data_IF_008716175075
#
_entry.id   IF_008716175075
#
_cell.length_a   1.000
_cell.length_b   1.000
_cell.length_c   1.000
_cell.angle_alpha   90.00
_cell.angle_beta   90.00
_cell.angle_gamma   90.00
#
_symmetry.space_group_name_H-M   'P 1'
#
loop_
_entity.id
_entity.type
_entity.pdbx_description
1 polymer ?
#
# COMPACT_ATOMS: atom_id res chain seq x y z
N UNK A 1 -33.24 3.30 -17.27
CA UNK A 1 -31.99 3.59 -16.13
C UNK A 1 -31.10 3.16 -16.49
N UNK A 2 -30.24 4.34 -16.29
CA UNK A 2 -29.18 3.98 -16.66
C UNK A 2 -27.85 3.91 -16.00
N UNK A 3 -27.65 2.57 -15.53
CA UNK A 3 -26.78 1.51 -14.47
C UNK A 3 -25.57 2.52 -14.71
N UNK A 4 -24.80 2.95 -14.41
CA UNK A 4 -23.91 3.66 -14.54
C UNK A 4 -22.63 2.42 -13.70
N UNK A 5 -22.08 2.17 -14.16
CA UNK A 5 -21.46 0.53 -13.61
C UNK A 5 -20.40 1.35 -12.26
N UNK A 6 -21.03 1.20 -10.94
CA UNK A 6 -20.45 1.97 -9.82
C UNK A 6 -19.20 1.68 -9.16
N UNK A 7 -18.72 2.45 -9.16
CA UNK A 7 -17.22 2.48 -9.52
C UNK A 7 -16.25 1.62 -8.23
N UNK A 8 -15.85 1.02 -8.24
CA UNK A 8 -15.28 0.10 -7.13
C UNK A 8 -14.57 1.33 -6.51
N UNK A 9 -14.49 0.90 -5.04
CA UNK A 9 -13.08 1.64 -4.06
C UNK A 9 -12.06 0.81 -3.46
N UNK A 10 -10.98 1.40 -3.69
CA UNK A 10 -9.85 0.60 -2.93
C UNK A 10 -10.10 1.53 -1.58
N UNK A 11 -9.68 1.09 -0.37
CA UNK A 11 -9.28 0.99 0.75
C UNK A 11 -7.59 0.62 1.21
N UNK A 12 -6.88 1.94 0.90
CA UNK A 12 -5.61 1.70 1.22
C UNK A 12 -5.40 2.20 2.86
N UNK A 13 -5.48 1.07 3.80
CA UNK A 13 -5.15 1.34 5.00
C UNK A 13 -3.66 1.22 5.52
N UNK A 14 -3.45 1.89 6.38
CA UNK A 14 -1.67 1.43 7.05
C UNK A 14 -2.20 1.66 8.18
N UNK A 15 -1.23 0.08 8.15
CA UNK A 15 -0.40 -0.34 9.26
C UNK A 15 -0.46 0.90 10.45
N UNK A 16 -0.87 0.04 12.14
CA UNK A 16 -0.69 1.24 13.08
C UNK A 16 0.56 1.85 13.39
N UNK A 17 1.47 2.65 14.44
CA UNK A 17 2.57 2.97 14.52
C UNK A 17 3.53 1.85 14.52
N UNK A 18 4.94 1.74 14.34
CA UNK A 18 5.64 0.52 14.18
C UNK A 18 6.15 0.46 15.45
N UNK A 19 7.00 -0.32 15.52
CA UNK A 19 7.94 -0.65 17.01
C UNK A 19 9.49 -0.48 17.05
N UNK A 20 9.65 0.45 15.98
CA UNK A 20 11.29 0.90 15.42
C UNK A 20 11.72 2.17 16.05
N UNK A 21 13.00 2.54 16.36
CA UNK A 21 13.51 3.99 16.71
C UNK A 21 13.55 4.52 15.62
N UNK A 22 12.76 6.14 16.19
CA UNK A 22 12.62 7.09 15.18
C UNK A 22 14.57 7.20 14.24
N UNK A 23 14.09 7.58 12.71
CA UNK A 23 15.45 7.53 12.45
C UNK A 23 15.97 6.09 11.53
N UNK A 24 15.02 5.03 11.98
CA UNK A 24 15.81 3.95 11.62
C UNK A 24 15.38 3.31 10.23
N UNK A 25 15.31 2.74 9.37
CA UNK A 25 15.16 2.14 8.02
C UNK A 25 14.54 0.86 8.21
N UNK A 26 13.68 0.87 7.62
CA UNK A 26 12.88 -0.60 7.81
C UNK A 26 11.92 -0.25 6.14
N UNK A 27 11.62 -1.64 6.14
CA UNK A 27 11.25 -2.20 4.61
C UNK A 27 10.25 -3.57 4.99
N UNK A 28 10.77 -4.17 4.48
CA UNK A 28 10.65 -5.47 4.62
C UNK A 28 10.87 -6.52 5.78
N UNK A 29 11.75 -5.58 6.50
CA UNK A 29 12.11 -5.96 7.95
C UNK A 29 10.35 -6.16 8.60
N UNK A 30 10.59 -6.87 9.35
CA UNK A 30 9.05 -7.70 10.09
C UNK A 30 9.04 -7.44 11.69
N UNK A 31 9.04 -5.87 11.82
CA UNK A 31 8.57 -4.90 12.93
C UNK A 31 6.83 -4.95 13.42
N UNK A 32 7.10 -5.40 14.51
CA UNK A 32 5.80 -5.18 15.07
C UNK A 32 4.99 -4.04 15.32
N UNK A 33 3.99 -3.96 15.31
CA UNK A 33 3.37 -2.07 15.84
C UNK A 33 2.48 -2.50 16.68
N UNK A 34 2.27 -0.86 17.64
CA UNK A 34 1.66 -0.95 18.93
C UNK A 34 0.75 -1.86 18.73
N UNK A 35 0.59 -2.32 19.55
CA UNK A 35 -0.95 -3.70 19.72
C UNK A 35 -2.08 -2.57 20.67
N UNK A 36 -2.31 -1.55 21.11
CA UNK A 36 -2.90 -0.84 21.47
C UNK A 36 -3.50 0.12 20.17
N UNK A 37 -2.39 0.81 19.82
CA UNK A 37 -2.85 1.13 18.30
C UNK A 37 -3.51 0.90 17.28
N UNK A 38 -3.03 -0.53 17.38
CA UNK A 38 -3.37 -1.75 16.35
C UNK A 38 -5.01 -1.87 16.75
N UNK A 39 -5.47 -2.03 17.74
CA UNK A 39 -6.84 -2.61 18.14
C UNK A 39 -7.89 -1.10 18.06
N UNK A 40 -7.59 0.46 18.60
CA UNK A 40 -7.96 1.31 18.27
C UNK A 40 -8.14 1.35 16.52
N UNK A 41 -6.73 1.05 16.00
CA UNK A 41 -7.25 1.42 14.33
C UNK A 41 -8.00 0.24 13.95
N UNK A 42 -8.03 -1.16 14.23
CA UNK A 42 -9.15 -2.17 13.74
C UNK A 42 -10.40 -2.19 14.44
N UNK A 43 -10.79 -1.43 15.40
CA UNK A 43 -12.35 -0.60 15.57
C UNK A 43 -12.91 0.49 14.90
N UNK A 44 -11.56 1.10 14.73
CA UNK A 44 -12.71 2.70 13.78
C UNK A 44 -12.64 2.00 11.82
N UNK A 45 -11.55 1.04 11.60
CA UNK A 45 -11.86 0.39 10.60
C UNK A 45 -12.98 -0.44 10.27
N UNK A 46 -13.56 -1.31 11.74
CA UNK A 46 -14.75 -2.08 11.81
C UNK A 46 -15.79 -1.62 11.46
N UNK A 47 -16.31 -0.34 11.93
CA UNK A 47 -17.25 0.88 12.05
C UNK A 47 -17.18 1.64 10.74
N UNK A 48 -15.73 1.77 10.42
CA UNK A 48 -15.88 2.72 8.53
C UNK A 48 -16.41 1.58 7.40
N UNK A 49 -15.76 0.25 7.30
CA UNK A 49 -16.19 -0.69 6.48
C UNK A 49 -17.01 -0.82 6.25
N UNK A 50 -17.75 -1.00 4.69
CA UNK A 50 -19.12 -1.69 4.30
C UNK A 50 -19.19 -3.34 4.18
N UNK A 51 -20.17 -3.68 4.40
CA UNK A 51 -20.18 -5.08 4.15
C UNK A 51 -20.02 -5.59 3.23
N UNK A 52 -19.53 -6.60 3.03
CA UNK A 52 -19.24 -7.34 1.94
C UNK A 52 -17.84 -6.71 1.03
N UNK A 53 -16.55 -6.10 1.63
CA UNK A 53 -15.58 -5.75 1.10
C UNK A 53 -14.62 -7.11 1.09
N UNK A 54 -13.88 -7.05 0.04
CA UNK A 54 -12.89 -8.39 -0.15
C UNK A 54 -11.55 -7.35 0.83
N UNK A 55 -10.69 -8.23 1.33
CA UNK A 55 -9.67 -7.48 2.35
C UNK A 55 -8.05 -8.46 2.18
N UNK A 56 -7.35 -7.68 1.51
CA UNK A 56 -6.02 -8.18 1.27
C UNK A 56 -5.15 -7.56 2.42
N UNK A 57 -4.44 -8.42 2.73
CA UNK A 57 -3.19 -8.07 3.36
C UNK A 57 -1.60 -7.91 3.63
N UNK A 58 -0.55 -6.97 3.95
CA UNK A 58 0.66 -7.46 3.75
C UNK A 58 1.00 -8.54 4.68
N UNK A 59 1.62 -9.73 4.15
CA UNK A 59 2.18 -10.29 5.30
C UNK A 59 2.79 -10.10 6.39
N UNK A 60 3.92 -8.94 6.42
CA UNK A 60 4.53 -8.57 7.46
C UNK A 60 3.34 -8.26 8.53
N UNK A 61 3.91 -9.05 9.86
CA UNK A 61 3.12 -9.21 11.23
C UNK A 61 2.20 -7.94 11.35
N UNK A 62 2.57 -6.23 11.39
CA UNK A 62 2.12 -5.08 11.59
C UNK A 62 1.22 -4.50 10.59
N UNK A 63 0.82 -5.54 9.90
CA UNK A 63 -0.25 -5.47 8.84
C UNK A 63 -0.87 -6.65 9.30
N UNK A 64 -0.50 -7.65 9.08
CA UNK A 64 -1.38 -9.11 9.81
C UNK A 64 -2.24 -8.40 11.06
N UNK A 65 -1.77 -8.76 12.14
CA UNK A 65 -2.65 -8.29 13.49
C UNK A 65 -3.29 -7.17 13.17
N UNK A 66 -3.34 -6.40 12.16
CA UNK A 66 -4.43 -5.13 12.27
C UNK A 66 -5.63 -6.26 11.48
N UNK A 67 -5.30 -6.83 10.84
CA UNK A 67 -5.82 -7.78 9.54
C UNK A 67 -6.93 -8.58 10.90
N UNK A 68 -6.20 -9.29 11.23
CA UNK A 68 -6.57 -10.09 12.45
C UNK A 68 -7.33 -9.81 13.57
N UNK A 69 -7.19 -8.71 14.30
CA UNK A 69 -7.93 -8.05 15.07
C UNK A 69 -9.56 -7.14 14.30
N UNK A 70 -9.06 -6.69 12.48
CA UNK A 70 -10.33 -6.78 11.96
C UNK A 70 -11.47 -7.67 12.01
N UNK A 71 -10.55 -8.97 11.62
CA UNK A 71 -11.70 -10.24 11.15
C UNK A 71 -12.65 -10.54 12.88
N UNK A 72 -11.47 -9.90 13.72
CA UNK A 72 -12.57 -10.55 15.11
C UNK A 72 -13.26 -9.63 15.01
N UNK A 73 -13.53 -8.25 14.48
CA UNK A 73 -14.28 -7.67 15.12
C UNK A 73 -15.79 -7.78 13.83
N UNK A 74 -15.02 -8.26 12.63
CA UNK A 74 -15.92 -8.74 11.38
C UNK A 74 -15.68 -9.93 11.06
N UNK A 75 -16.43 -10.82 11.28
CA UNK A 75 -16.25 -12.32 10.73
C UNK A 75 -16.71 -12.39 9.19
N UNK A 76 -17.38 -11.69 9.09
CA UNK A 76 -18.14 -11.56 7.37
C UNK A 76 -16.73 -11.05 6.52
N UNK A 77 -15.52 -10.17 7.15
CA UNK A 77 -14.91 -10.02 6.20
C UNK A 77 -12.96 -10.26 6.57
N UNK A 78 -13.50 -11.88 5.77
CA UNK A 78 -11.98 -12.56 5.61
C UNK A 78 -10.98 -12.00 4.97
N UNK A 79 -10.05 -11.65 5.85
CA UNK A 79 -8.99 -11.49 5.25
C UNK A 79 -7.36 -12.33 4.36
N UNK A 80 -7.11 -11.94 3.29
CA UNK A 80 -6.02 -13.01 2.79
C UNK A 80 -4.85 -12.09 2.48
N UNK A 81 -3.59 -12.99 2.90
CA UNK A 81 -1.97 -12.71 2.90
C UNK A 81 -2.04 -12.39 1.15
N UNK A 82 -1.44 -10.70 0.84
CA UNK A 82 -1.20 -10.95 -0.68
C UNK A 82 0.49 -9.98 -0.38
N UNK A 83 1.92 -11.22 -1.06
CA UNK A 83 2.39 -10.80 -0.67
C UNK A 83 3.60 -9.30 -1.91
N UNK A 84 2.30 -9.21 -2.65
CA UNK A 84 2.26 -7.70 -3.63
C UNK A 84 2.41 -6.34 -2.88
N UNK A 85 1.52 -6.45 -1.60
CA UNK A 85 0.97 -5.90 -0.44
C UNK A 85 2.38 -5.15 0.41
N UNK A 86 3.75 -6.13 0.39
CA UNK A 86 4.93 -5.90 1.21
C UNK A 86 5.18 -4.65 0.87
N UNK A 87 6.04 -3.78 2.16
CA UNK A 87 6.65 -2.52 1.43
C UNK A 87 7.97 -2.71 1.34
N UNK A 88 8.38 -2.00 0.48
CA UNK A 88 9.67 -2.06 -0.55
C UNK A 88 10.66 -2.56 0.90
N UNK A 89 11.88 -3.49 -0.03
CA UNK A 89 12.63 -4.21 0.76
C UNK A 89 14.09 -3.09 0.74
N UNK A 90 14.68 -2.64 1.41
CA UNK A 90 15.85 -2.02 1.41
C UNK A 90 16.87 -2.78 1.77
N UNK A 91 16.67 -4.07 1.97
CA UNK A 91 18.18 -5.10 2.29
C UNK A 91 18.75 -4.62 3.35
N UNK A 92 20.15 -4.46 3.20
CA UNK A 92 21.04 -4.51 4.12
C UNK A 92 20.95 -2.98 4.73
N UNK A 93 20.24 -1.88 4.47
CA UNK A 93 20.30 -0.52 5.01
C UNK A 93 19.18 -1.34 6.32
N UNK A 94 18.07 -2.09 6.23
CA UNK A 94 17.32 -2.06 7.23
C UNK A 94 17.94 -2.62 8.56
N UNK A 95 17.29 -1.98 9.33
CA UNK A 95 17.72 -1.92 10.85
C UNK A 95 18.37 -0.66 11.26
N UNK A 96 19.34 -0.28 10.03
CA UNK A 96 20.49 0.88 10.92
C UNK A 96 19.85 1.97 10.69
N UNK A 97 20.22 3.56 11.17
CA UNK A 97 19.79 4.80 11.37
C UNK A 97 20.10 5.06 9.48
N UNK A 98 19.09 6.16 9.01
CA UNK A 98 19.56 7.05 7.74
C UNK A 98 20.75 7.42 7.99
N UNK A 99 21.46 8.13 9.35
CA UNK A 99 22.88 8.88 9.53
C UNK A 99 23.97 7.53 9.11
N UNK A 100 23.75 6.37 9.70
CA UNK A 100 24.48 5.39 9.26
C UNK A 100 24.99 4.60 7.95
N UNK A 101 23.65 5.01 6.94
CA UNK A 101 23.09 4.37 5.82
C UNK A 101 24.42 5.28 5.26
N UNK A 102 24.55 6.85 5.48
CA UNK A 102 25.24 8.25 4.76
C UNK A 102 24.77 8.55 3.74
N UNK A 103 24.99 10.00 3.56
CA UNK A 103 24.77 10.37 2.55
C UNK A 103 25.21 9.87 0.85
N UNK A 104 26.15 9.59 0.91
CA UNK A 104 26.74 8.96 -0.15
C UNK A 104 26.01 8.04 -0.96
N UNK A 105 25.56 7.03 0.00
CA UNK A 105 24.30 5.46 -0.48
C UNK A 105 23.05 6.45 -1.22
N UNK A 106 22.40 7.02 -0.19
CA UNK A 106 21.52 8.02 -0.09
C UNK A 106 21.51 8.61 -1.96
N UNK A 107 22.25 9.17 -1.91
CA UNK A 107 22.44 10.34 -3.10
C UNK A 107 22.46 9.67 -4.23
N UNK A 108 23.40 8.01 -4.38
CA UNK A 108 23.22 6.84 -5.26
C UNK A 108 22.03 6.55 -5.57
N UNK A 109 21.41 6.34 -4.51
CA UNK A 109 20.05 5.78 -4.91
C UNK A 109 18.64 7.38 -5.32
N UNK A 110 19.08 8.04 -5.02
CA UNK A 110 18.19 9.30 -5.02
C UNK A 110 18.66 9.12 -7.23
N UNK A 111 19.72 9.93 -7.56
CA UNK A 111 20.39 9.38 -8.73
C UNK A 111 19.67 8.66 -9.94
N UNK A 112 19.38 7.21 -9.31
CA UNK A 112 19.01 6.53 -9.74
C UNK A 112 17.82 6.01 -9.17
N UNK A 113 16.80 6.90 -9.01
CA UNK A 113 15.72 6.75 -7.69
C UNK A 113 14.56 5.20 -8.41
N UNK A 114 14.55 5.36 -9.30
CA UNK A 114 13.20 4.12 -10.11
C UNK A 114 14.16 2.40 -10.05
N UNK A 115 16.00 2.83 -10.35
CA UNK A 115 16.15 1.86 -10.77
C UNK A 115 17.37 0.89 -9.77
N UNK A 116 17.33 1.87 -8.84
CA UNK A 116 18.93 1.44 -7.95
C UNK A 116 18.04 0.71 -7.12
N UNK A 117 18.48 -0.14 -6.31
CA UNK A 117 18.06 -1.01 -5.11
C UNK A 117 18.76 -0.93 -3.95
N UNK A 118 18.30 0.02 -3.11
CA UNK A 118 19.07 0.63 -1.72
C UNK A 118 19.17 -1.23 -0.70
N UNK A 119 20.88 -0.88 -0.38
CA UNK A 119 20.89 -1.88 0.45
C UNK A 119 21.09 -3.21 -0.48
N UNK A 120 20.56 -3.05 -1.66
CA UNK A 120 20.54 -4.54 -2.86
C UNK A 120 19.50 -5.62 -1.95
N UNK A 121 18.20 -4.33 -1.71
CA UNK A 121 16.98 -5.51 -1.71
C UNK A 121 16.28 -4.72 -3.21
N UNK A 122 14.76 -4.48 -3.07
CA UNK A 122 14.42 -4.11 -4.20
C UNK A 122 14.49 -2.81 -4.90
N UNK A 123 14.06 -2.34 -6.17
CA UNK A 123 13.94 -1.46 -6.87
C UNK A 123 12.56 -0.51 -7.06
N UNK A 124 12.27 0.65 -6.97
CA UNK A 124 11.01 0.86 -6.51
C UNK A 124 10.12 0.90 -8.17
N UNK A 125 11.22 0.29 -9.65
CA UNK A 125 9.93 -0.42 -10.03
C UNK A 125 9.96 -1.24 -10.15
N UNK A 126 10.74 -2.39 -9.05
CA UNK A 126 10.31 -3.64 -8.95
C UNK A 126 9.06 -3.40 -7.62
N UNK A 127 8.99 -2.62 -7.21
CA UNK A 127 7.86 -2.30 -6.45
C UNK A 127 6.84 -2.10 -6.72
N UNK A 128 6.94 -1.10 -8.04
CA UNK A 128 5.63 -0.61 -8.75
C UNK A 128 5.22 -2.00 -9.70
N UNK A 129 6.08 -2.65 -10.20
CA UNK A 129 5.39 -3.52 -11.26
C UNK A 129 4.47 -4.51 -10.13
N UNK A 130 4.99 -4.76 -8.82
CA UNK A 130 3.95 -5.80 -8.26
C UNK A 130 2.70 -4.85 -7.80
N UNK A 131 2.69 -3.58 -7.16
CA UNK A 131 1.54 -3.35 -6.55
C UNK A 131 0.66 -2.76 -7.95
N UNK A 132 1.00 -2.59 -9.17
CA UNK A 132 0.40 -2.67 -10.41
C UNK A 132 0.09 -3.89 -10.69
N UNK A 133 0.40 -5.05 -10.47
CA UNK A 133 -0.21 -6.40 -10.61
C UNK A 133 -1.49 -6.33 -9.45
N UNK A 134 -1.20 -6.02 -8.51
CA UNK A 134 -1.96 -6.33 -7.56
C UNK A 134 -3.43 -5.19 -7.99
N UNK A 135 -3.01 -3.89 -8.23
CA UNK A 135 -4.08 -2.77 -8.39
C UNK A 135 -4.91 -3.13 -9.64
N UNK A 136 -4.41 -3.58 -10.81
CA UNK A 136 -4.90 -4.32 -11.51
C UNK A 136 -5.80 -5.58 -11.44
N UNK A 137 -5.25 -6.62 -10.60
CA UNK A 137 -6.48 -7.80 -10.22
C UNK A 137 -7.74 -7.22 -9.22
N UNK A 138 -7.36 -5.64 -8.08
CA UNK A 138 -8.36 -5.20 -7.97
C UNK A 138 -9.32 -4.58 -8.67
N UNK A 139 -9.19 -4.08 -9.51
CA UNK A 139 -10.01 -3.73 -10.57
C UNK A 139 -10.90 -4.64 -11.31
N UNK A 140 -10.08 -5.67 -11.86
CA UNK A 140 -11.17 -6.73 -12.10
C UNK A 140 -11.92 -7.62 -11.26
N UNK A 141 -11.32 -7.70 -9.74
CA UNK A 141 -12.49 -8.03 -8.69
C UNK A 141 -13.69 -7.45 -8.86
N UNK A 142 -13.50 -5.93 -8.77
CA UNK A 142 -14.58 -4.97 -8.60
C UNK A 142 -15.88 -5.00 -9.84
N UNK A 143 -14.83 -5.18 -11.04
CA UNK A 143 -15.64 -5.66 -11.78
C UNK A 143 -16.80 -6.54 -12.24
N UNK A 144 -16.12 -7.86 -11.79
CA UNK A 144 -16.65 -9.26 -11.86
C UNK A 144 -17.57 -9.40 -10.76
N UNK A 145 -18.03 -8.86 -9.60
CA UNK A 145 -18.69 -8.89 -8.37
C UNK A 145 -19.65 -8.24 -8.17
N UNK A 146 -20.30 -8.25 -7.40
CA UNK A 146 -21.45 -7.47 -6.27
C UNK A 146 -20.45 -6.50 -5.38
N UNK A 147 -19.61 -6.79 -5.14
CA UNK A 147 -18.71 -5.93 -4.20
C UNK A 147 -18.24 -4.74 -4.88
N UNK A 148 -17.94 -3.85 -4.77
CA UNK A 148 -17.58 -2.71 -4.62
C UNK A 148 -16.14 -2.14 -4.17
N UNK A 149 -15.88 -2.48 -3.02
CA UNK A 149 -14.98 -2.24 -1.92
C UNK A 149 -13.96 -3.25 -2.25
N UNK A 150 -12.97 -2.88 -2.35
CA UNK A 150 -11.52 -3.65 -1.31
C UNK A 150 -10.07 -3.12 -0.61
N UNK A 151 -9.96 -3.30 0.26
CA UNK A 151 -9.21 -3.57 1.52
C UNK A 151 -7.63 -3.56 1.20
N UNK A 152 -7.05 -3.05 1.14
CA UNK A 152 -5.58 -3.02 1.37
C UNK A 152 -5.14 -2.92 3.03
N UNK A 153 -4.71 -4.11 3.57
CA UNK A 153 -3.95 -3.20 4.46
C UNK A 153 -2.82 -3.31 4.10
N UNK A 154 -2.05 -2.36 4.01
CA UNK A 154 -0.74 -1.98 3.66
C UNK A 154 0.43 -0.95 4.45
N UNK A 155 0.94 -0.32 3.52
CA UNK A 155 2.38 0.40 3.50
C UNK A 155 2.09 1.92 3.25
N UNK A 156 2.97 2.84 3.64
CA UNK A 156 3.35 4.04 3.18
C UNK A 156 3.80 4.12 1.63
N UNK A 157 4.48 3.10 1.48
CA UNK A 157 5.25 2.61 -0.05
C UNK A 157 4.38 2.55 -1.28
N UNK A 158 3.39 1.14 -0.47
CA UNK A 158 2.52 0.74 -1.16
C UNK A 158 1.08 1.90 -2.01
N UNK A 159 1.02 2.77 -0.86
CA UNK A 159 0.20 3.67 -0.97
C UNK A 159 0.31 5.03 -2.13
N UNK A 160 1.58 5.05 -1.77
CA UNK A 160 2.53 6.11 -3.18
C UNK A 160 2.38 5.46 -4.54
N UNK A 161 3.08 4.23 -4.34
CA UNK A 161 2.82 3.26 -5.46
C UNK A 161 1.56 3.22 -6.32
N UNK A 162 0.42 2.95 -5.45
CA UNK A 162 -0.86 3.49 -5.85
C UNK A 162 -1.20 4.93 -6.65
N UNK A 163 -0.96 5.74 -5.87
CA UNK A 163 -0.98 7.34 -6.43
C UNK A 163 -0.46 8.02 -7.45
N UNK A 164 0.73 6.76 -7.84
CA UNK A 164 1.41 6.89 -8.99
C UNK A 164 1.14 6.73 -10.29
N UNK A 165 0.34 5.31 -9.93
CA UNK A 165 -0.34 4.77 -11.23
C UNK A 165 -1.49 5.14 -11.16
N UNK A 166 -2.48 5.63 -10.63
CA UNK A 166 -3.68 6.12 -10.55
C UNK A 166 -3.58 7.65 -11.68
N UNK A 167 -2.47 8.35 -11.26
CA UNK A 167 -2.00 9.51 -11.65
C UNK A 167 -1.47 9.26 -13.44
N UNK A 168 -0.66 8.18 -13.75
CA UNK A 168 -0.57 7.90 -15.24
C UNK A 168 -1.83 7.61 -15.83
N UNK A 169 -2.96 6.66 -15.05
CA UNK A 169 -3.78 6.65 -15.54
C UNK A 169 -4.66 7.70 -16.10
N UNK A 170 -5.01 8.80 -15.29
CA UNK A 170 -5.58 9.72 -15.37
C UNK A 170 -4.97 10.56 -16.51
N UNK A 171 -3.63 10.83 -16.63
CA UNK A 171 -3.10 11.41 -17.89
C UNK A 171 -2.97 10.71 -18.94
N UNK A 172 -3.15 9.29 -19.48
CA UNK A 172 -3.49 8.53 -20.54
C UNK A 172 -2.26 8.02 -21.38
N UNK A 173 -1.10 8.11 -20.06
CA UNK A 173 0.42 7.77 -20.48
C UNK A 173 0.33 6.30 -19.85
N UNK A 174 1.98 6.15 -20.77
CA UNK A 174 2.24 4.88 -19.87
C UNK A 174 2.98 5.39 -18.55
N UNK A 175 2.88 4.53 -17.37
CA UNK A 175 3.83 5.11 -15.89
C UNK A 175 5.24 5.19 -16.52
N UNK A 176 5.19 6.21 -16.82
CA UNK A 176 6.75 6.71 -16.78
C UNK A 176 7.72 6.16 -15.93
N UNK A 177 8.53 5.59 -15.13
CA UNK A 177 9.22 5.83 -13.67
C UNK A 177 9.89 7.03 -13.12
N UNK A 178 8.55 7.27 -12.07
CA UNK A 178 9.00 8.35 -11.21
C UNK A 178 10.63 9.29 -11.25
N UNK A 179 10.53 10.27 -11.27
CA UNK A 179 11.75 10.91 -10.57
C UNK A 179 11.60 11.10 -8.93
N UNK A 180 12.41 11.22 -8.33
CA UNK A 180 12.40 11.57 -6.83
C UNK A 180 11.51 12.67 -6.55
N UNK A 181 11.36 14.31 -7.41
CA UNK A 181 10.79 15.12 -7.45
C UNK A 181 9.03 15.09 -7.38
N UNK A 182 8.84 14.01 -8.76
CA UNK A 182 7.92 13.82 -8.72
C UNK A 182 7.05 12.70 -7.65
N UNK A 183 7.64 12.02 -7.17
CA UNK A 183 6.85 10.82 -6.60
C UNK A 183 6.47 11.37 -4.93
N UNK A 184 5.05 10.52 -4.84
CA UNK A 184 3.66 11.29 -3.90
C UNK A 184 5.06 10.92 -2.09
N UNK A 185 4.27 12.58 -2.04
CA UNK A 185 5.09 12.41 -0.72
C UNK A 185 3.61 12.20 0.23
N UNK A 186 2.75 12.55 -0.19
CA UNK A 186 1.24 11.82 0.74
C UNK A 186 1.15 10.67 0.88
N UNK A 187 0.66 9.90 2.09
CA UNK A 187 0.10 8.58 2.16
C UNK A 187 -0.51 8.86 3.41
N UNK A 188 -1.51 7.60 3.83
CA UNK A 188 -2.13 7.30 5.26
C UNK A 188 -1.59 7.86 6.25
N UNK A 189 -1.84 8.29 7.44
CA UNK A 189 -1.16 8.27 8.80
C UNK A 189 -1.13 6.97 9.02
N UNK A 190 -0.27 6.54 10.81
CA UNK A 190 -0.11 5.37 11.16
C UNK A 190 -1.41 4.78 11.45
N UNK A 191 -2.45 3.90 11.64
CA UNK A 191 -3.67 3.47 11.35
C UNK A 191 -4.97 4.31 10.98
N UNK A 192 -4.75 5.05 10.04
CA UNK A 192 -5.34 5.79 9.07
C UNK A 192 -5.53 5.23 7.62
N UNK A 193 -6.94 5.52 7.06
CA UNK A 193 -6.72 5.30 5.35
C UNK A 193 -7.83 6.83 5.09
N UNK A 194 -6.99 5.87 3.29
CA UNK A 194 -7.70 6.58 2.47
C UNK A 194 -8.33 6.12 0.83
N UNK A 195 -9.54 6.39 0.58
CA UNK A 195 -9.91 5.74 -0.47
C UNK A 195 -9.68 6.36 -1.85
N UNK A 196 -9.81 5.32 -2.45
CA UNK A 196 -9.12 5.32 -4.10
C UNK A 196 -10.32 5.09 -5.31
N UNK A 197 -10.52 5.46 -6.05
CA UNK A 197 -11.38 4.87 -6.93
C UNK A 197 -10.54 4.02 -7.88
N UNK A 198 -11.17 2.35 -8.08
CA UNK A 198 -10.71 1.53 -8.94
C UNK A 198 -11.45 1.81 -10.57
N UNK A 199 -12.30 2.46 -10.64
CA UNK A 199 -12.96 3.09 -11.95
C UNK A 199 -12.05 3.67 -12.83
N UNK A 200 -10.99 3.16 -13.95
CA UNK A 200 -10.72 3.90 -14.89
C UNK A 200 -11.71 4.14 -15.64
N UNK A 201 -11.91 5.70 -16.20
CA UNK A 201 -12.96 6.18 -17.30
C UNK A 201 -13.33 5.23 -18.52
N UNK A 202 -14.63 4.60 -18.37
CA UNK A 202 -14.73 3.83 -19.87
C UNK A 202 -13.73 4.85 -21.41
N UNK A 203 -13.41 3.68 -21.94
CA UNK A 203 -13.32 4.18 -23.26
C UNK A 203 -14.35 4.41 -23.90
N UNK A 204 -14.26 5.81 -24.41
CA UNK A 204 -15.40 5.96 -25.17
C UNK A 204 -14.56 5.01 -26.31
N UNK A 205 -15.69 4.59 -26.84
CA UNK A 205 -15.24 3.54 -28.60
C UNK A 205 -15.82 5.09 -29.34
#
# INVERSE_FOLDING_TARGET
MSNAPANGRLWLVRHAQPLVAPGVCYGALDVAADAAATRVAAQRLAAALPLRAWVFHSPLQRCELLALDLQALRPDLASKPDNRLREMDFGNWEGRTWADIGKPAIDAWTAAFATHAPGGGESLRAVLARVSAAFQAAQQLTAERATHDVVWITHAGVARCVAWLQRAQEQRSEAAMPRPEEWPVAAPAWGEWEIRSLGGQPVSS
#
